data_IF_448900522585
#
_entry.id   IF_448900522585
#
_cell.length_a   1.000
_cell.length_b   1.000
_cell.length_c   1.000
_cell.angle_alpha   90.00
_cell.angle_beta   90.00
_cell.angle_gamma   90.00
#
_symmetry.space_group_name_H-M   'P 1'
#
loop_
_entity.id
_entity.type
_entity.pdbx_description
1 polymer ?
#
# COMPACT_ATOMS: atom_id res chain seq x y z
N UNK A 1 -1.28 -25.41 4.13
CA UNK A 1 -1.70 -23.55 3.24
C UNK A 1 -1.28 -23.21 4.59
N UNK A 2 0.08 -22.42 3.97
CA UNK A 2 0.93 -21.76 4.92
C UNK A 2 -0.08 -20.32 5.22
N UNK A 3 -0.49 -19.88 6.41
CA UNK A 3 -1.13 -19.04 6.70
C UNK A 3 -0.09 -17.53 6.98
N UNK A 4 0.39 -16.57 6.08
CA UNK A 4 0.10 -15.64 6.04
C UNK A 4 -0.35 -14.35 6.95
N UNK A 5 0.73 -14.42 8.27
CA UNK A 5 0.02 -13.45 9.05
C UNK A 5 0.65 -12.65 8.46
N UNK A 6 -0.29 -11.00 8.35
CA UNK A 6 0.56 -9.89 8.07
C UNK A 6 -0.21 -8.56 8.86
N UNK A 7 0.87 -7.60 9.76
CA UNK A 7 0.26 -6.55 10.49
C UNK A 7 -0.09 -5.32 9.20
N UNK A 8 -0.97 -5.11 9.25
CA UNK A 8 -2.01 -4.02 8.42
C UNK A 8 -2.87 -2.84 9.04
N UNK A 9 -2.90 -1.79 8.53
CA UNK A 9 -3.91 -0.89 9.73
C UNK A 9 -5.39 -1.17 8.89
N UNK A 10 -6.32 -0.99 9.78
CA UNK A 10 -7.75 -1.36 9.71
C UNK A 10 -7.66 0.10 9.41
N UNK A 11 -8.30 0.81 7.99
CA UNK A 11 -8.52 1.94 7.36
C UNK A 11 -9.98 2.06 7.29
N UNK A 12 -10.94 0.73 6.75
CA UNK A 12 -12.28 0.52 7.05
C UNK A 12 -12.65 -0.02 7.26
N UNK A 13 -14.09 0.41 8.41
CA UNK A 13 -14.95 -0.30 8.92
C UNK A 13 -16.66 -1.11 8.41
N UNK A 14 -16.96 -1.70 8.62
CA UNK A 14 -18.11 -2.94 8.43
C UNK A 14 -18.95 -1.43 7.95
N UNK A 15 -19.62 -1.16 6.66
CA UNK A 15 -20.61 0.13 6.65
C UNK A 15 -19.76 1.26 5.65
N UNK A 16 -18.89 1.33 6.34
CA UNK A 16 -17.96 2.37 5.20
C UNK A 16 -17.84 2.51 4.07
N UNK A 17 -17.82 3.90 3.36
CA UNK A 17 -17.34 4.11 1.64
C UNK A 17 -16.35 4.38 1.73
N UNK A 18 -15.20 3.70 1.69
CA UNK A 18 -13.95 3.67 1.41
C UNK A 18 -13.29 4.66 -0.47
N UNK A 19 -12.94 5.52 -0.43
CA UNK A 19 -12.28 5.97 -1.70
C UNK A 19 -10.60 6.07 -1.18
N UNK A 20 -9.87 6.63 -2.10
CA UNK A 20 -8.33 6.91 -2.06
C UNK A 20 -8.14 7.87 -3.19
N UNK A 21 -7.56 8.87 -3.18
CA UNK A 21 -7.60 9.94 -4.01
C UNK A 21 -6.40 10.52 -3.67
N UNK A 22 -5.35 10.43 -4.93
CA UNK A 22 -3.80 10.75 -4.75
C UNK A 22 -3.34 10.85 -3.45
N UNK A 23 -3.54 9.71 -2.91
CA UNK A 23 -2.78 8.46 -1.83
C UNK A 23 -3.38 8.31 -0.26
N UNK A 24 -4.65 9.75 -0.83
CA UNK A 24 -5.49 10.19 0.69
C UNK A 24 -6.37 8.88 0.76
N UNK A 25 -6.48 8.51 1.88
CA UNK A 25 -7.76 7.52 2.31
C UNK A 25 -8.94 8.59 2.53
N UNK A 26 -9.97 8.52 2.43
CA UNK A 26 -10.95 9.09 2.25
C UNK A 26 -12.45 7.81 3.03
N UNK A 27 -12.86 8.48 4.01
CA UNK A 27 -14.23 7.67 4.33
C UNK A 27 -15.55 8.46 4.48
N UNK A 28 -16.15 7.89 3.82
CA UNK A 28 -17.85 8.93 3.70
C UNK A 28 -17.52 10.42 3.22
N UNK A 29 -16.34 10.36 2.28
CA UNK A 29 -15.89 11.52 2.08
C UNK A 29 -14.93 11.96 2.29
N UNK A 30 -14.58 12.25 3.75
CA UNK A 30 -13.84 12.55 5.02
C UNK A 30 -12.50 12.10 4.50
N UNK A 31 -11.47 13.10 4.69
CA UNK A 31 -9.91 12.54 4.52
C UNK A 31 -9.64 11.81 5.91
N UNK A 32 -8.98 10.62 6.11
CA UNK A 32 -8.52 10.58 7.50
C UNK A 32 -7.23 10.72 7.85
N UNK A 33 -7.31 11.17 9.35
CA UNK A 33 -5.48 11.15 9.38
C UNK A 33 -4.83 9.98 8.87
N UNK A 34 -3.83 10.92 8.37
CA UNK A 34 -2.80 9.54 7.93
C UNK A 34 -1.76 9.30 9.27
N UNK A 35 -1.32 8.23 9.40
CA UNK A 35 -0.21 8.02 10.48
C UNK A 35 1.32 8.49 10.19
N UNK A 36 1.62 9.18 11.59
CA UNK A 36 2.98 9.44 10.89
C UNK A 36 3.98 8.84 10.31
N UNK A 37 4.05 7.69 9.92
CA UNK A 37 4.76 7.07 9.43
C UNK A 37 4.55 6.69 8.08
N UNK A 38 3.62 6.72 7.71
CA UNK A 38 2.89 6.79 6.42
C UNK A 38 4.66 7.04 5.36
N UNK A 39 4.50 5.83 4.16
CA UNK A 39 5.47 5.76 3.30
C UNK A 39 4.92 5.51 1.52
N UNK A 40 5.37 6.59 0.94
CA UNK A 40 5.39 5.88 -0.55
C UNK A 40 6.78 6.02 -1.28
N UNK A 41 6.79 5.08 -1.99
CA UNK A 41 8.54 4.90 -2.68
C UNK A 41 8.87 5.85 -3.70
N UNK A 42 10.09 6.49 -3.98
CA UNK A 42 10.18 7.68 -4.49
C UNK A 42 11.21 7.01 -5.41
N UNK A 43 11.94 7.78 -6.55
CA UNK A 43 13.26 7.72 -6.92
C UNK A 43 13.81 9.05 -6.63
N UNK A 44 14.78 9.12 -6.49
CA UNK A 44 15.58 10.35 -5.73
C UNK A 44 16.82 10.47 -6.68
N UNK A 45 17.25 11.55 -7.18
CA UNK A 45 18.47 11.57 -8.17
C UNK A 45 19.18 12.69 -7.50
N UNK A 46 20.42 11.96 -7.44
CA UNK A 46 21.64 13.16 -6.70
C UNK A 46 22.01 14.39 -7.89
N UNK A 47 22.89 15.20 -7.25
CA UNK A 47 23.47 16.02 -8.21
C UNK A 47 24.83 15.50 -8.38
N UNK A 48 25.45 14.62 -8.07
CA UNK A 48 26.93 13.79 -8.35
C UNK A 48 26.93 13.24 -7.08
N UNK A 49 27.11 13.31 -6.31
CA UNK A 49 27.94 12.78 -5.08
C UNK A 49 26.81 11.48 -4.73
N UNK A 50 27.01 10.33 -4.46
CA UNK A 50 26.21 9.49 -3.63
C UNK A 50 25.37 10.18 -2.16
N UNK A 51 24.46 9.41 -1.88
CA UNK A 51 23.73 9.93 -0.36
C UNK A 51 25.11 8.81 0.68
N UNK A 52 25.39 9.96 1.03
CA UNK A 52 26.14 9.13 2.26
C UNK A 52 25.05 8.49 3.46
N UNK A 53 25.83 7.28 4.21
CA UNK A 53 25.64 6.05 4.65
C UNK A 53 24.86 6.82 5.58
N UNK A 54 25.68 7.62 6.22
CA UNK A 54 24.96 8.84 7.91
C UNK A 54 24.00 9.08 7.40
N UNK A 55 23.68 9.75 6.35
CA UNK A 55 22.35 10.28 6.20
C UNK A 55 21.04 9.12 6.38
N UNK A 56 21.44 7.83 5.47
CA UNK A 56 20.25 6.80 5.56
C UNK A 56 19.96 6.34 7.17
N UNK A 57 21.20 6.37 7.84
CA UNK A 57 20.66 6.48 9.27
C UNK A 57 20.29 6.95 9.88
N UNK A 58 20.21 8.33 9.73
CA UNK A 58 19.71 9.68 10.30
C UNK A 58 18.21 9.57 10.27
N UNK A 59 17.65 9.48 8.68
CA UNK A 59 16.58 9.04 7.73
C UNK A 59 16.07 7.73 8.39
N UNK A 60 16.71 6.93 9.10
CA UNK A 60 16.01 5.78 9.34
C UNK A 60 16.21 4.46 8.01
N UNK A 61 16.37 4.29 7.15
CA UNK A 61 16.62 3.92 5.72
C UNK A 61 17.57 2.99 6.04
N UNK A 62 17.08 1.88 6.20
CA UNK A 62 17.63 0.46 6.42
C UNK A 62 18.77 -0.37 4.50
N UNK A 63 19.44 -0.97 4.66
CA UNK A 63 19.89 -0.99 3.42
C UNK A 63 19.19 -2.04 2.78
N UNK A 64 18.26 -2.81 3.26
CA UNK A 64 17.33 -3.96 2.40
C UNK A 64 16.07 -3.08 1.87
N UNK A 65 16.27 -1.65 2.22
CA UNK A 65 14.77 -0.82 2.00
C UNK A 65 15.31 0.30 0.87
N UNK A 66 16.35 0.36 0.75
CA UNK A 66 17.08 1.10 -0.62
C UNK A 66 17.58 0.47 -1.63
N UNK A 67 17.28 0.86 -2.75
CA UNK A 67 18.04 0.52 -3.88
C UNK A 67 18.53 1.53 -4.96
N UNK A 68 19.87 1.23 -5.15
CA UNK A 68 20.56 1.96 -6.02
C UNK A 68 20.65 1.98 -7.57
N UNK A 69 19.77 2.45 -8.49
CA UNK A 69 19.87 2.04 -9.77
C UNK A 69 20.80 2.36 -10.88
N UNK A 70 21.69 1.72 -10.98
CA UNK A 70 23.06 2.15 -11.56
C UNK A 70 23.16 1.07 -13.22
N UNK A 71 21.91 0.07 -12.94
CA UNK A 71 22.29 -1.06 -13.89
C UNK A 71 21.63 -0.19 -15.36
N UNK A 72 22.43 -0.02 -16.45
CA UNK A 72 22.13 0.14 -17.87
C UNK A 72 20.80 0.01 -18.38
N UNK A 73 19.87 -0.63 -17.71
CA UNK A 73 18.39 -1.45 -17.98
C UNK A 73 17.61 -0.47 -17.27
N UNK A 74 18.09 0.42 -16.33
CA UNK A 74 17.31 1.29 -15.55
C UNK A 74 17.19 2.71 -16.59
N UNK A 75 18.09 2.71 -16.85
CA UNK A 75 18.31 3.95 -17.59
C UNK A 75 17.35 5.03 -18.32
N UNK A 76 16.52 4.33 -19.36
CA UNK A 76 15.34 4.76 -20.15
C UNK A 76 14.69 4.72 -19.53
N UNK A 77 14.15 4.15 -18.49
CA UNK A 77 12.90 4.56 -17.25
C UNK A 77 12.63 5.74 -16.76
N UNK A 78 14.11 5.76 -15.96
CA UNK A 78 14.85 6.85 -15.62
C UNK A 78 14.24 8.32 -16.22
N UNK A 79 15.01 8.06 -17.77
CA UNK A 79 15.05 9.61 -18.22
C UNK A 79 13.44 9.56 -18.92
N UNK A 80 12.95 8.70 -19.05
CA UNK A 80 10.85 9.13 -19.41
C UNK A 80 10.77 9.63 -17.97
N UNK A 81 10.77 9.40 -17.08
CA UNK A 81 10.45 10.22 -15.62
C UNK A 81 11.33 11.77 -15.52
N UNK A 82 12.21 11.40 -16.38
CA UNK A 82 12.72 13.46 -16.20
C UNK A 82 13.99 13.19 -15.00
N UNK A 83 14.30 12.07 -14.65
CA UNK A 83 15.27 12.14 -13.79
C UNK A 83 16.71 11.76 -14.84
N UNK A 84 16.81 13.16 -15.64
CA UNK A 84 18.41 13.17 -16.55
C UNK A 84 19.30 13.71 -16.27
N UNK A 85 19.73 14.35 -15.03
CA UNK A 85 20.72 15.12 -14.49
C UNK A 85 22.08 14.12 -14.58
N UNK A 86 23.32 14.87 -15.18
CA UNK A 86 24.37 13.57 -15.49
C UNK A 86 25.48 14.44 -15.00
N UNK A 87 26.73 13.39 -14.99
CA UNK A 87 27.77 14.26 -14.59
C UNK A 87 28.64 14.64 -15.87
N UNK A 88 29.86 15.40 -15.57
CA UNK A 88 30.83 16.16 -15.97
C UNK A 88 31.27 15.08 -17.86
N UNK A 89 31.23 13.68 -17.60
CA UNK A 89 31.56 12.77 -18.28
C UNK A 89 30.14 12.23 -18.98
N UNK A 90 29.24 12.78 -18.83
CA UNK A 90 27.59 12.21 -19.44
C UNK A 90 27.10 10.96 -18.69
N UNK A 91 27.21 10.35 -17.78
CA UNK A 91 26.60 9.60 -16.78
C UNK A 91 25.68 9.80 -16.10
N UNK A 92 24.88 9.00 -16.23
CA UNK A 92 23.72 9.53 -15.23
C UNK A 92 24.58 9.47 -13.80
N UNK A 93 23.79 10.70 -13.00
CA UNK A 93 23.73 10.53 -11.64
C UNK A 93 23.39 9.90 -10.64
N UNK A 94 23.49 9.06 -9.79
CA UNK A 94 22.89 8.12 -9.15
C UNK A 94 21.54 8.68 -8.48
N UNK A 95 20.84 7.40 -8.93
CA UNK A 95 19.19 7.76 -8.94
C UNK A 95 18.93 6.45 -7.18
N UNK A 96 18.68 6.66 -6.79
CA UNK A 96 18.14 5.81 -5.53
C UNK A 96 16.66 5.65 -5.60
N UNK A 97 16.37 4.36 -5.45
CA UNK A 97 14.69 3.91 -5.10
C UNK A 97 14.33 3.94 -3.38
N UNK A 98 13.95 4.77 -3.15
CA UNK A 98 13.75 4.88 -1.63
C UNK A 98 12.12 4.96 -0.87
N UNK A 99 11.50 3.96 0.07
CA UNK A 99 10.54 4.72 0.57
C UNK A 99 10.76 5.81 1.73
N UNK A 100 9.78 6.51 1.32
CA UNK A 100 9.89 7.93 2.51
C UNK A 100 8.80 8.32 3.10
N UNK A 101 8.80 8.91 4.27
CA UNK A 101 7.58 9.83 5.13
C UNK A 101 7.72 11.16 4.22
N UNK A 102 6.54 11.51 4.69
CA UNK A 102 7.14 13.24 4.32
C UNK A 102 7.80 13.70 5.14
N UNK A 103 8.21 13.66 6.15
CA UNK A 103 9.52 14.29 7.30
C UNK A 103 10.80 13.71 6.07
N UNK A 104 10.78 12.13 5.67
CA UNK A 104 11.77 12.06 5.24
C UNK A 104 12.16 13.13 3.39
N UNK A 105 11.08 13.00 2.89
CA UNK A 105 10.90 13.63 1.67
C UNK A 105 11.54 14.83 2.05
N UNK A 106 10.73 15.54 2.60
CA UNK A 106 11.01 17.24 3.35
C UNK A 106 12.12 17.37 3.50
N UNK A 107 12.97 16.84 4.00
CA UNK A 107 14.61 16.91 4.62
C UNK A 107 15.62 16.64 3.47
N UNK A 108 15.20 15.77 2.43
CA UNK A 108 15.92 15.38 1.25
C UNK A 108 15.77 16.27 0.10
N UNK A 109 14.38 16.48 0.09
CA UNK A 109 14.22 17.53 -0.45
C UNK A 109 14.74 19.16 -0.42
N UNK A 110 15.06 19.93 1.03
CA UNK A 110 15.68 20.76 1.23
C UNK A 110 16.88 20.67 1.18
N UNK A 111 17.30 19.06 0.86
CA UNK A 111 19.17 19.50 0.40
C UNK A 111 19.54 19.42 -0.57
N UNK A 112 19.04 20.59 -1.34
CA UNK A 112 19.43 20.97 -2.74
C UNK A 112 20.72 21.07 -3.52
N UNK A 113 21.82 20.59 -2.81
CA UNK A 113 23.10 20.19 -2.52
C UNK A 113 23.67 18.99 -3.07
N UNK A 114 22.80 18.14 -2.31
CA UNK A 114 22.87 16.94 -2.80
C UNK A 114 22.30 16.07 -3.89
N UNK A 115 20.82 16.69 -3.49
CA UNK A 115 19.32 16.14 -4.16
C UNK A 115 18.81 16.99 -5.51
N UNK A 116 19.06 16.65 -6.59
CA UNK A 116 18.28 17.48 -7.93
C UNK A 116 17.20 16.97 -7.70
N UNK A 117 16.17 15.65 -7.69
CA UNK A 117 15.00 15.77 -8.31
C UNK A 117 14.54 14.22 -7.84
N UNK A 118 13.36 14.58 -6.84
CA UNK A 118 12.48 13.72 -6.08
C UNK A 118 11.36 13.69 -7.15
N UNK A 119 11.22 12.00 -7.29
CA UNK A 119 9.91 12.13 -8.15
C UNK A 119 9.26 10.57 -7.53
N UNK A 120 7.81 10.59 -7.01
CA UNK A 120 7.25 9.60 -6.35
C UNK A 120 6.82 8.53 -7.54
N UNK A 121 7.43 7.49 -7.02
CA UNK A 121 7.30 6.07 -8.41
C UNK A 121 5.75 5.64 -8.77
N UNK A 122 6.12 5.85 -10.29
CA UNK A 122 4.87 5.82 -11.00
C UNK A 122 4.35 4.92 -10.84
N UNK A 123 2.94 4.98 -11.28
CA UNK A 123 1.48 3.49 -11.29
C UNK A 123 1.94 2.55 -11.99
N UNK A 124 2.97 2.35 -13.02
CA UNK A 124 3.03 1.83 -13.85
C UNK A 124 3.83 0.36 -12.84
N UNK A 125 4.58 0.81 -12.09
CA UNK A 125 5.16 -0.26 -11.25
C UNK A 125 4.41 -1.06 -10.16
N UNK A 126 3.08 -0.48 -10.10
CA UNK A 126 2.16 -1.38 -9.57
C UNK A 126 1.74 -2.81 -9.86
N UNK A 127 1.48 -3.60 -9.32
CA UNK A 127 0.67 -4.50 -9.99
C UNK A 127 -1.08 -4.22 -10.11
N UNK A 128 -1.27 -5.47 -10.81
CA UNK A 128 -2.97 -4.96 -10.91
C UNK A 128 -4.29 -5.27 -9.92
N UNK A 129 -5.17 -3.96 -9.40
CA UNK A 129 -5.63 -3.74 -8.53
C UNK A 129 -7.04 -4.77 -8.09
N UNK A 130 -7.65 -4.79 -7.19
CA UNK A 130 -8.65 -5.69 -6.93
C UNK A 130 -9.92 -4.47 -7.15
N UNK A 131 -10.98 -5.45 -7.61
CA UNK A 131 -11.44 -6.49 -8.37
C UNK A 131 -10.57 -6.40 -9.90
N UNK A 132 -10.18 -7.85 -10.17
CA UNK A 132 -9.01 -7.96 -11.61
C UNK A 132 -10.16 -8.12 -12.43
N UNK A 133 -10.12 -6.87 -13.01
CA UNK A 133 -11.38 -6.88 -13.69
C UNK A 133 -10.48 -5.70 -14.87
N UNK A 134 -11.26 -5.74 -16.23
CA UNK A 134 -10.71 -4.52 -17.11
C UNK A 134 -11.31 -3.65 -16.97
N UNK A 135 -12.43 -3.20 -16.19
CA UNK A 135 -13.67 -1.93 -16.32
C UNK A 135 -13.46 -0.91 -15.38
N UNK A 136 -12.83 -1.34 -14.01
CA UNK A 136 -11.93 -0.57 -13.09
C UNK A 136 -10.81 0.43 -13.45
N UNK A 137 -10.28 1.66 -13.68
CA UNK A 137 -9.15 2.04 -13.83
C UNK A 137 -8.73 2.53 -12.51
N UNK A 138 -8.79 1.46 -11.40
CA UNK A 138 -8.07 2.02 -10.47
C UNK A 138 -6.99 1.66 -9.94
N UNK A 139 -5.83 2.41 -9.51
CA UNK A 139 -4.67 2.22 -8.72
C UNK A 139 -4.27 2.27 -7.64
N UNK A 140 -3.14 2.31 -7.11
CA UNK A 140 -2.72 1.94 -5.89
C UNK A 140 -3.24 3.83 -5.03
N UNK A 141 -3.12 4.62 -5.74
CA UNK A 141 -3.32 5.95 -5.06
C UNK A 141 -4.67 6.61 -5.63
N UNK A 142 -5.28 5.81 -6.64
CA UNK A 142 -6.70 6.44 -6.84
C UNK A 142 -7.54 5.44 -7.20
N UNK A 143 -8.72 4.98 -6.23
CA UNK A 143 -9.49 3.48 -5.74
C UNK A 143 -10.50 3.94 -5.27
N UNK A 144 -11.81 3.03 -5.50
CA UNK A 144 -12.87 3.18 -5.20
C UNK A 144 -13.41 4.12 -6.25
N UNK A 145 -14.63 4.53 -5.27
CA UNK A 145 -15.18 4.00 -4.21
C UNK A 145 -16.12 2.89 -3.98
N UNK A 146 -15.53 2.56 -2.91
CA UNK A 146 -16.37 1.16 -2.43
C UNK A 146 -16.86 1.00 -1.28
N UNK A 147 -18.11 0.63 -1.24
CA UNK A 147 -18.70 0.00 0.11
C UNK A 147 -18.42 -1.44 1.00
N UNK A 148 -17.94 -1.11 1.98
CA UNK A 148 -17.63 -2.25 2.84
C UNK A 148 -18.64 -2.94 3.30
N UNK A 149 -18.86 -4.83 2.92
CA UNK A 149 -19.59 -4.72 3.83
C UNK A 149 -19.69 -5.09 5.27
N UNK A 150 -21.23 -5.14 5.53
CA UNK A 150 -21.27 -5.37 7.15
C UNK A 150 -22.40 -6.11 7.60
N UNK A 151 -22.78 -7.54 8.47
CA UNK A 151 -22.83 -8.25 8.74
C UNK A 151 -24.63 -7.51 8.43
N UNK A 152 -25.31 -8.66 7.97
CA UNK A 152 -27.11 -8.08 7.90
C UNK A 152 -27.57 -7.54 7.30
N UNK A 153 -26.58 -6.81 6.26
CA UNK A 153 -26.63 -5.28 5.44
C UNK A 153 -26.57 -6.44 4.05
N UNK A 154 -27.65 -5.61 3.41
CA UNK A 154 -28.40 -5.81 2.17
C UNK A 154 -28.06 -5.69 0.82
N UNK A 155 -27.02 -6.00 -0.15
CA UNK A 155 -27.23 -5.07 -1.10
C UNK A 155 -27.77 -5.47 -2.37
N UNK A 156 -28.14 -4.61 -3.58
CA UNK A 156 -28.57 -4.85 -4.66
C UNK A 156 -27.40 -5.63 -5.87
N UNK A 157 -27.35 -6.17 -6.32
CA UNK A 157 -25.81 -7.14 -6.97
C UNK A 157 -26.46 -6.35 -8.56
N UNK A 158 -25.49 -6.30 -9.00
CA UNK A 158 -25.65 -5.92 -10.74
C UNK A 158 -24.11 -6.34 -11.19
N UNK A 159 -23.86 -5.93 -12.61
CA UNK A 159 -22.78 -6.48 -13.46
C UNK A 159 -21.60 -5.53 -12.86
N UNK A 160 -21.72 -4.76 -12.87
CA UNK A 160 -20.65 -3.46 -11.88
C UNK A 160 -20.03 -3.76 -10.81
N UNK A 161 -20.76 -4.22 -9.92
CA UNK A 161 -20.37 -4.15 -8.73
C UNK A 161 -20.55 -5.71 -7.80
N UNK A 162 -20.79 -6.67 -8.87
CA UNK A 162 -20.49 -8.17 -8.78
C UNK A 162 -18.84 -8.01 -8.83
N UNK A 163 -18.10 -7.61 -9.29
CA UNK A 163 -16.88 -8.47 -9.26
C UNK A 163 -16.09 -7.81 -7.55
N UNK A 164 -16.69 -6.73 -7.64
CA UNK A 164 -16.17 -6.12 -6.14
C UNK A 164 -16.50 -7.32 -5.12
N UNK A 165 -17.67 -7.79 -4.85
CA UNK A 165 -18.48 -8.64 -3.79
C UNK A 165 -18.49 -9.79 -3.78
N UNK A 166 -18.05 -10.56 -5.26
CA UNK A 166 -18.04 -12.47 -5.58
C UNK A 166 -17.12 -12.97 -4.74
N UNK A 167 -16.09 -12.25 -4.07
CA UNK A 167 -15.31 -13.06 -3.73
C UNK A 167 -15.82 -13.00 -1.55
N UNK A 168 -16.26 -12.21 -1.44
CA UNK A 168 -16.81 -12.05 -0.21
C UNK A 168 -18.26 -13.04 -0.43
N UNK A 169 -18.99 -13.62 -1.19
CA UNK A 169 -20.44 -14.22 -1.83
C UNK A 169 -19.61 -15.90 -1.44
N UNK A 170 -18.82 -15.70 -2.47
CA UNK A 170 -18.43 -17.10 -3.09
C UNK A 170 -17.23 -17.65 -1.88
N UNK A 171 -16.05 -17.49 -1.75
CA UNK A 171 -14.52 -17.52 -1.40
C UNK A 171 -14.95 -17.29 0.14
N UNK A 172 -14.91 -16.39 0.55
CA UNK A 172 -15.66 -16.41 2.36
C UNK A 172 -16.89 -16.87 2.72
N UNK A 173 -17.85 -16.47 2.45
CA UNK A 173 -19.23 -17.04 2.85
C UNK A 173 -20.01 -18.50 2.13
N UNK A 174 -19.23 -19.34 1.42
CA UNK A 174 -18.96 -20.28 0.70
C UNK A 174 -20.70 -20.74 0.12
N UNK A 175 -20.83 -19.65 -0.84
CA UNK A 175 -21.90 -19.69 -1.42
C UNK A 175 -21.69 -20.27 -2.99
N UNK A 176 -22.35 -21.18 -3.95
CA UNK A 176 -22.39 -21.12 -5.38
C UNK A 176 -22.95 -19.58 -5.95
N UNK A 177 -22.50 -18.72 -6.94
CA UNK A 177 -22.80 -17.72 -7.72
C UNK A 177 -22.63 -18.06 -9.08
N UNK A 178 -23.49 -17.76 -10.02
CA UNK A 178 -23.62 -18.14 -11.36
C UNK A 178 -24.51 -16.71 -11.59
N UNK A 179 -23.42 -16.61 -13.26
CA UNK A 179 -24.45 -15.36 -13.79
C UNK A 179 -24.52 -15.68 -15.74
N UNK A 180 -25.87 -16.09 -15.62
CA UNK A 180 -26.32 -16.65 -16.54
C UNK A 180 -26.70 -15.45 -17.65
N UNK A 181 -27.31 -15.17 -18.93
CA UNK A 181 -28.14 -14.23 -19.54
C UNK A 181 -29.13 -13.91 -19.09
N UNK A 182 -30.12 -14.54 -18.47
CA UNK A 182 -31.20 -13.95 -17.69
C UNK A 182 -31.16 -13.34 -16.12
N UNK A 183 -29.56 -13.73 -15.61
CA UNK A 183 -29.65 -12.52 -14.76
C UNK A 183 -28.43 -13.62 -13.69
N UNK A 184 -28.23 -13.04 -12.20
CA UNK A 184 -27.59 -13.23 -11.28
C UNK A 184 -28.08 -14.73 -10.31
N UNK A 185 -27.60 -15.61 -9.88
CA UNK A 185 -28.03 -16.98 -9.54
C UNK A 185 -27.52 -17.02 -8.13
N UNK A 186 -27.54 -17.29 -7.08
CA UNK A 186 -27.29 -17.70 -5.91
C UNK A 186 -27.45 -19.20 -5.51
N UNK A 187 -26.92 -20.12 -5.16
CA UNK A 187 -26.61 -21.17 -4.67
C UNK A 187 -28.78 -22.16 -5.42
N UNK A 188 -28.72 -21.57 -6.59
CA UNK A 188 -29.37 -21.89 -7.87
C UNK A 188 -30.43 -21.15 -7.50
N UNK A 189 -30.98 -19.96 -7.16
CA UNK A 189 -31.84 -19.14 -6.88
C UNK A 189 -31.85 -18.10 -7.37
N UNK A 190 -32.76 -17.55 -8.35
CA UNK A 190 -32.37 -15.82 -9.05
C UNK A 190 -32.36 -15.12 -7.96
N UNK A 191 -31.47 -14.41 -8.29
CA UNK A 191 -31.85 -13.14 -7.20
C UNK A 191 -31.03 -12.22 -7.25
N UNK A 192 -31.16 -10.97 -7.33
CA UNK A 192 -30.17 -9.72 -7.66
C UNK A 192 -30.06 -8.70 -6.28
N UNK A 193 -30.37 -9.80 -5.15
CA UNK A 193 -29.70 -8.89 -3.74
C UNK A 193 -29.01 -9.98 -3.00
N UNK A 194 -27.87 -9.39 -1.98
CA UNK A 194 -27.35 -9.97 -1.30
C UNK A 194 -27.55 -9.92 -0.02
N UNK A 195 -27.42 -10.10 1.01
CA UNK A 195 -27.10 -10.00 2.65
C UNK A 195 -25.98 -10.68 3.27
N UNK A 196 -25.27 -9.59 3.74
CA UNK A 196 -24.23 -10.16 4.28
C UNK A 196 -23.46 -10.97 5.75
N UNK A 197 -23.51 -12.01 5.61
CA UNK A 197 -23.30 -12.85 6.92
C UNK A 197 -22.24 -12.76 7.90
N UNK A 198 -21.50 -12.04 7.60
CA UNK A 198 -20.22 -11.62 8.43
C UNK A 198 -19.80 -10.02 8.27
N UNK A 199 -18.96 -9.62 9.16
CA UNK A 199 -18.56 -7.92 9.15
C UNK A 199 -17.30 -8.40 8.11
N UNK A 200 -16.81 -6.88 7.28
CA UNK A 200 -16.03 -6.92 6.27
C UNK A 200 -14.84 -5.87 7.19
N UNK A 201 -13.60 -5.74 6.94
CA UNK A 201 -12.34 -4.94 6.81
C UNK A 201 -11.68 -3.94 5.67
N UNK A 202 -11.49 -3.16 5.56
CA UNK A 202 -10.07 -2.68 5.07
C UNK A 202 -8.85 -2.53 5.08
N UNK A 203 -7.95 -3.16 5.02
CA UNK A 203 -6.51 -3.39 5.81
C UNK A 203 -5.40 -2.66 4.72
N UNK A 204 -4.94 -1.52 5.30
CA UNK A 204 -3.51 -1.71 3.91
C UNK A 204 -2.58 -1.09 5.11
N UNK A 205 -1.47 -1.08 4.39
CA UNK A 205 -0.09 -1.50 5.24
C UNK A 205 0.29 0.04 4.98
N UNK A 206 1.34 0.73 5.97
CA UNK A 206 1.45 2.05 6.22
C UNK A 206 2.49 2.87 5.32
N UNK A 207 3.92 1.59 4.37
CA UNK A 207 4.58 1.30 3.98
C UNK A 207 3.51 1.08 2.10
N UNK A 208 2.82 2.31 1.38
CA UNK A 208 1.69 2.04 0.76
C UNK A 208 1.78 1.37 -0.18
N UNK A 209 3.45 1.98 -0.97
CA UNK A 209 3.98 1.34 -2.06
C UNK A 209 4.46 0.04 -1.98
N UNK A 210 5.06 -0.68 -1.17
CA UNK A 210 5.32 -1.69 -0.59
C UNK A 210 4.90 -2.46 1.08
N UNK A 211 3.04 -2.60 -0.21
CA UNK A 211 2.20 -3.72 0.53
C UNK A 211 1.65 -4.46 0.05
N UNK A 212 1.18 -5.62 0.08
CA UNK A 212 0.72 -6.66 -0.18
C UNK A 212 -0.60 -6.29 0.69
N UNK A 213 -2.26 -5.68 0.47
CA UNK A 213 -2.85 -5.35 1.38
C UNK A 213 -4.58 -5.12 0.41
N UNK A 214 -5.45 -4.69 0.99
CA UNK A 214 -6.68 -4.69 0.43
C UNK A 214 -6.69 -4.05 -1.01
N UNK A 215 -5.82 -3.21 -1.59
CA UNK A 215 -6.15 -2.93 -2.21
C UNK A 215 -6.03 -4.19 -3.78
N UNK A 216 -5.29 -5.23 -3.12
CA UNK A 216 -4.65 -5.80 -4.36
C UNK A 216 -5.72 -7.66 -3.87
N UNK A 217 -5.81 -7.81 -2.64
CA UNK A 217 -7.07 -8.88 -2.35
C UNK A 217 -8.09 -8.58 -1.80
N UNK A 218 -8.49 -7.26 -1.94
CA UNK A 218 -10.13 -7.14 -1.43
C UNK A 218 -10.28 -7.08 0.11
N UNK A 219 -11.39 -7.61 0.29
CA UNK A 219 -11.97 -7.16 2.10
C UNK A 219 -11.66 -8.19 2.91
N UNK A 220 -11.05 -7.67 3.93
CA UNK A 220 -10.59 -9.08 4.99
C UNK A 220 -12.23 -9.50 5.64
N UNK A 221 -12.55 -10.80 6.00
CA UNK A 221 -13.81 -11.00 6.72
C UNK A 221 -13.43 -10.85 8.29
N UNK A 222 -14.12 -10.82 9.13
CA UNK A 222 -14.18 -10.97 10.25
C UNK A 222 -13.59 -11.91 11.11
N UNK A 223 -13.68 -13.38 10.63
CA UNK A 223 -13.16 -14.52 10.95
C UNK A 223 -11.91 -14.75 11.04
N UNK A 224 -10.76 -13.58 9.52
CA UNK A 224 -9.56 -13.39 9.36
C UNK A 224 -8.77 -12.67 10.41
N UNK A 225 -9.45 -11.78 11.11
CA UNK A 225 -8.71 -10.69 11.78
C UNK A 225 -8.43 -11.20 13.08
N UNK A 226 -6.99 -11.81 13.31
CA UNK A 226 -6.45 -12.20 14.30
C UNK A 226 -6.31 -11.60 15.71
N UNK A 227 -6.21 -10.38 15.64
CA UNK A 227 -5.84 -9.25 16.90
C UNK A 227 -5.71 -8.34 16.72
N UNK A 228 -5.39 -7.13 17.19
CA UNK A 228 -5.01 -5.86 17.13
C UNK A 228 -3.49 -5.81 17.99
N UNK A 229 -2.67 -5.80 17.43
CA UNK A 229 -1.26 -5.23 18.39
C UNK A 229 -1.34 -4.12 19.57
N UNK A 230 -1.14 -4.15 20.61
CA UNK A 230 -1.38 -3.43 21.90
C UNK A 230 0.34 -3.13 21.95
N UNK A 231 1.43 -3.49 22.17
CA UNK A 231 2.14 -3.07 22.55
C UNK A 231 3.80 -3.62 21.52
N UNK A 232 4.65 -2.80 21.53
CA UNK A 232 5.92 -3.48 20.61
C UNK A 232 6.78 -3.49 21.98
N UNK A 233 7.06 -4.81 22.76
CA UNK A 233 7.82 -5.28 23.75
C UNK A 233 9.16 -5.02 22.88
N UNK A 234 9.74 -5.31 21.66
CA UNK A 234 10.82 -5.47 21.84
C UNK A 234 11.44 -4.68 20.04
N UNK A 235 12.34 -4.05 19.62
CA UNK A 235 12.63 -3.88 18.07
C UNK A 235 14.03 -3.68 17.88
N UNK A 236 14.07 -4.66 17.28
CA UNK A 236 15.75 -4.65 16.77
C UNK A 236 16.16 -4.02 15.08
N UNK A 237 16.99 -3.08 15.17
CA UNK A 237 17.67 -3.00 13.64
C UNK A 237 18.44 -3.58 12.99
N UNK A 238 17.86 -4.35 12.01
CA UNK A 238 18.42 -5.27 11.24
C UNK A 238 20.00 -5.16 10.93
N UNK A 239 20.28 -4.19 10.07
CA UNK A 239 21.64 -3.11 10.00
C UNK A 239 22.74 -3.01 10.95
N UNK A 240 22.32 -3.18 12.34
CA UNK A 240 23.07 -3.09 13.17
C UNK A 240 24.08 -4.40 13.78
N UNK A 241 24.80 -4.74 14.49
CA UNK A 241 25.32 -5.20 15.74
C UNK A 241 25.14 -5.15 16.57
N UNK A 242 24.72 -6.54 17.93
CA UNK A 242 24.51 -6.39 19.40
C UNK A 242 25.56 -5.23 19.87
N UNK A 243 26.66 -4.95 19.64
CA UNK A 243 27.11 -4.33 20.38
C UNK A 243 27.44 -2.55 19.65
N UNK A 244 26.69 -2.29 18.33
CA UNK A 244 26.41 -1.63 17.65
C UNK A 244 24.94 -0.77 17.82
N UNK A 245 24.50 -0.87 18.60
CA UNK A 245 22.74 -0.15 18.89
C UNK A 245 21.89 -1.15 17.86
N UNK A 246 22.01 -2.27 17.96
CA UNK A 246 20.80 -3.30 17.57
C UNK A 246 19.56 -3.19 18.19
N UNK A 247 19.35 -2.77 19.54
CA UNK A 247 18.24 -2.81 20.42
C UNK A 247 17.96 -1.33 20.06
N UNK A 248 16.69 -1.19 19.29
CA UNK A 248 15.72 0.47 19.16
C UNK A 248 15.25 0.93 20.74
N UNK A 249 16.31 1.16 21.54
CA UNK A 249 15.58 1.48 22.65
C UNK A 249 14.31 2.40 22.98
N UNK A 250 14.21 3.03 21.90
CA UNK A 250 13.07 4.55 21.58
C UNK A 250 11.73 4.14 21.20
N UNK A 251 12.16 2.47 20.80
CA UNK A 251 10.43 1.97 20.54
C UNK A 251 10.46 0.65 21.55
N UNK A 252 10.87 0.64 22.35
CA UNK A 252 10.67 -0.56 23.74
C UNK A 252 9.50 -0.13 24.49
N UNK A 253 8.53 -1.09 24.85
CA UNK A 253 7.39 -0.84 25.08
C UNK A 253 6.56 0.62 24.52
N UNK A 254 6.46 0.29 23.29
CA UNK A 254 5.55 1.78 22.83
C UNK A 254 4.38 1.17 22.74
N UNK A 255 3.40 1.64 22.72
CA UNK A 255 2.12 1.26 22.61
C UNK A 255 1.79 1.94 20.74
N UNK A 256 1.04 0.91 20.30
CA UNK A 256 0.76 0.86 19.06
C UNK A 256 -1.01 1.43 18.49
N UNK A 257 -0.59 2.82 18.07
CA UNK A 257 -2.22 3.51 17.64
C UNK A 257 -2.72 2.91 16.26
#
# INVERSE_FOLDING_TARGET
>A
TTLFRSVKRCVGLPGDTLQIVDGQVMIDGKAIQNPENLQFNYFVQTTGPYIPEEMFRELGISNADRTLMEDSGYEIGLLEMGLDSRNAQGKLNPVYHLPLTKKMYDTLLGNKKLISKIIMEPEAYAGQMYPLNLYTKWDRNNYGPIWIPSKGATITLTPDNLPIYERCIVAYEGNKLEVKSDGIYINGEKTNEYTFKMDYYWMMGDNRHNSADSRYWGFVPEDHVVGKPIVVWLSLDKDRGWFDGKIRWNRLFKWVD
#
